data_IF_274969733013
#
_entry.id   IF_274969733013
#
_cell.length_a   1.000
_cell.length_b   1.000
_cell.length_c   1.000
_cell.angle_alpha   90.00
_cell.angle_beta   90.00
_cell.angle_gamma   90.00
#
_symmetry.space_group_name_H-M   'P 1'
#
loop_
_entity.id
_entity.type
_entity.pdbx_description
1 polymer ?
#
# COMPACT_ATOMS: atom_id res chain seq x y z
N UNK A 1 13.41 8.19 3.87
CA UNK A 1 13.07 7.15 3.14
C UNK A 1 13.35 7.13 1.32
N UNK A 2 13.94 6.44 0.94
CA UNK A 2 13.89 6.03 -0.57
C UNK A 2 12.90 5.54 -1.06
N UNK A 3 12.16 5.63 -2.18
CA UNK A 3 10.98 5.31 -2.56
C UNK A 3 11.72 4.95 -4.30
N UNK A 4 11.67 3.72 -4.61
CA UNK A 4 11.83 3.43 -6.07
C UNK A 4 11.17 2.64 -6.91
N UNK A 5 10.87 2.73 -7.99
CA UNK A 5 9.09 2.82 -8.55
C UNK A 5 9.67 1.94 -9.97
N UNK A 6 9.33 0.65 -9.93
CA UNK A 6 9.87 0.03 -11.25
C UNK A 6 8.32 -0.95 -12.01
N UNK A 7 6.85 -0.22 -11.22
CA UNK A 7 5.78 -0.23 -12.09
C UNK A 7 5.43 0.51 -12.95
N UNK A 8 4.31 -0.32 -13.46
CA UNK A 8 3.95 0.68 -15.02
C UNK A 8 3.28 2.14 -14.41
N UNK A 9 3.11 2.43 -13.29
CA UNK A 9 2.51 4.02 -12.76
C UNK A 9 3.70 4.94 -12.71
N UNK A 10 2.96 6.11 -12.82
CA UNK A 10 3.72 7.42 -12.70
C UNK A 10 4.48 7.70 -11.53
N UNK A 11 6.00 7.44 -11.82
CA UNK A 11 6.34 7.67 -10.67
C UNK A 11 6.32 8.99 -9.48
N UNK A 12 5.87 10.44 -9.89
CA UNK A 12 5.35 11.53 -9.34
C UNK A 12 4.12 11.06 -8.16
N UNK A 13 3.33 9.99 -8.40
CA UNK A 13 1.55 9.43 -8.18
C UNK A 13 2.34 8.57 -7.13
N UNK A 14 2.84 7.67 -7.68
CA UNK A 14 3.59 6.50 -6.73
C UNK A 14 4.29 6.96 -5.70
N UNK A 15 5.12 8.02 -5.80
CA UNK A 15 5.72 8.62 -4.59
C UNK A 15 4.94 9.45 -3.87
N UNK A 16 3.52 11.10 -4.32
CA UNK A 16 2.97 11.22 -3.51
C UNK A 16 2.36 10.16 -2.58
N UNK A 17 1.72 9.12 -3.20
CA UNK A 17 0.70 8.15 -2.08
C UNK A 17 1.70 7.19 -1.49
N UNK A 18 2.50 7.12 -1.50
CA UNK A 18 3.89 6.29 -0.53
C UNK A 18 3.74 7.42 0.71
N UNK A 19 4.73 8.23 0.45
CA UNK A 19 4.53 9.83 1.34
C UNK A 19 3.38 10.09 1.94
N UNK A 20 2.36 10.35 1.82
CA UNK A 20 0.84 10.59 2.16
C UNK A 20 0.77 8.95 3.46
N UNK A 21 0.48 7.99 2.41
CA UNK A 21 0.44 6.46 3.49
C UNK A 21 1.11 6.78 4.62
N UNK A 22 2.86 7.11 4.68
CA UNK A 22 3.39 6.31 5.88
C UNK A 22 3.90 7.56 6.53
N UNK A 23 3.09 9.19 6.54
CA UNK A 23 3.57 10.53 6.65
C UNK A 23 3.43 9.99 8.70
N UNK A 24 2.56 9.07 9.01
CA UNK A 24 2.72 9.22 10.42
C UNK A 24 3.72 8.03 10.80
N UNK A 25 4.54 7.67 10.25
CA UNK A 25 5.61 6.35 10.53
C UNK A 25 6.97 7.01 10.31
N UNK A 26 7.92 6.95 11.15
CA UNK A 26 9.30 7.10 10.81
C UNK A 26 9.54 6.69 9.95
N UNK A 27 9.84 6.96 8.95
CA UNK A 27 10.76 6.19 7.59
C UNK A 27 11.88 6.70 7.44
N UNK A 28 12.90 7.26 8.06
CA UNK A 28 14.70 7.01 8.06
C UNK A 28 14.77 5.53 7.86
N UNK A 29 15.93 5.74 6.88
CA UNK A 29 16.58 4.77 6.65
C UNK A 29 15.69 3.26 6.05
N UNK A 30 14.81 3.90 5.56
CA UNK A 30 14.06 2.70 4.68
C UNK A 30 13.58 2.70 3.11
N UNK A 31 13.73 1.68 2.47
CA UNK A 31 13.96 1.42 0.69
C UNK A 31 12.55 1.40 0.53
N UNK A 32 11.31 1.97 0.00
CA UNK A 32 10.36 1.48 -0.53
C UNK A 32 10.31 1.03 -2.13
N UNK A 33 10.80 -0.03 -2.26
CA UNK A 33 10.00 -0.67 -3.81
C UNK A 33 9.19 -0.90 -4.06
N UNK A 34 8.37 0.07 -4.89
CA UNK A 34 7.08 -0.61 -5.96
C UNK A 34 7.19 -1.15 -7.13
N UNK A 35 6.51 -2.24 -7.35
CA UNK A 35 7.04 -2.93 -8.71
C UNK A 35 5.62 -3.73 -8.84
N UNK A 36 5.53 -4.13 -10.25
CA UNK A 36 4.33 -5.11 -10.99
C UNK A 36 4.08 -6.37 -9.99
N UNK A 37 3.15 -7.25 -10.04
CA UNK A 37 3.32 -8.33 -9.35
C UNK A 37 1.60 -8.99 -8.67
N UNK A 38 1.44 -10.10 -8.55
CA UNK A 38 0.55 -9.72 -7.25
C UNK A 38 0.10 -8.70 -6.51
N UNK A 39 -1.06 -8.61 -6.11
CA UNK A 39 -0.82 -7.84 -4.84
C UNK A 39 -0.60 -8.67 -3.26
N UNK A 40 0.58 -7.47 -3.00
CA UNK A 40 0.92 -7.77 -1.85
C UNK A 40 1.89 -7.06 -1.51
N UNK A 41 2.22 -7.06 0.09
CA UNK A 41 3.29 -6.50 0.45
C UNK A 41 4.52 -7.16 1.01
N UNK A 42 5.39 -6.28 1.87
CA UNK A 42 6.19 -7.09 2.45
C UNK A 42 7.61 -6.03 3.01
N UNK A 43 7.39 -5.97 4.53
CA UNK A 43 8.45 -5.61 5.24
C UNK A 43 8.99 -6.22 5.89
N UNK A 44 10.34 -5.82 5.87
CA UNK A 44 11.55 -6.49 6.43
C UNK A 44 12.69 -6.04 7.47
N UNK A 45 12.38 -6.41 8.25
CA UNK A 45 14.32 -6.02 9.44
C UNK A 45 15.42 -6.21 8.93
N UNK A 46 15.72 -5.66 8.29
CA UNK A 46 17.21 -5.83 7.22
C UNK A 46 16.67 -5.58 5.94
N UNK A 47 17.72 -5.55 4.99
CA UNK A 47 17.90 -5.35 3.66
C UNK A 47 18.61 -6.27 2.78
N UNK A 48 17.86 -7.12 2.35
CA UNK A 48 19.12 -8.54 1.89
C UNK A 48 19.83 -7.84 0.93
N UNK A 49 20.81 -8.91 0.90
CA UNK A 49 22.18 -8.49 0.00
C UNK A 49 21.71 -8.39 -1.54
N UNK A 50 20.84 -9.22 -1.79
CA UNK A 50 20.31 -9.42 -3.26
C UNK A 50 19.45 -7.84 -3.59
N UNK A 51 19.20 -6.89 -2.91
CA UNK A 51 18.08 -6.04 -2.99
C UNK A 51 19.25 -4.72 -3.76
N UNK A 52 18.50 -4.04 -4.28
CA UNK A 52 19.22 -3.21 -4.97
C UNK A 52 18.87 -1.76 -3.96
N UNK A 53 18.62 -1.60 -2.75
CA UNK A 53 18.51 -0.75 -1.61
C UNK A 53 19.56 0.35 -1.87
N UNK A 54 19.43 1.29 -1.44
CA UNK A 54 20.66 1.86 -1.10
C UNK A 54 21.75 1.56 0.24
N UNK A 55 22.58 1.42 0.16
CA UNK A 55 23.72 1.19 1.43
C UNK A 55 23.57 1.56 2.76
N UNK A 56 23.40 2.74 3.02
CA UNK A 56 22.37 3.43 3.98
C UNK A 56 21.05 2.52 4.36
N UNK A 57 20.43 2.24 3.80
CA UNK A 57 19.33 1.46 4.34
C UNK A 57 19.28 0.86 5.15
N UNK A 58 18.02 0.31 6.30
CA UNK A 58 18.23 -0.35 7.04
C UNK A 58 16.90 -1.00 7.25
N UNK A 59 16.14 -0.77 6.49
CA UNK A 59 14.61 -1.07 6.20
C UNK A 59 14.10 -1.70 4.81
N UNK A 60 13.64 -2.14 4.42
CA UNK A 60 12.97 -2.45 3.15
C UNK A 60 11.49 -2.73 3.16
N UNK A 61 11.02 -2.52 2.38
CA UNK A 61 9.69 -2.47 2.10
C UNK A 61 9.18 -2.99 0.61
N UNK A 62 8.90 -4.15 0.32
CA UNK A 62 8.30 -4.11 -1.04
C UNK A 62 6.62 -4.03 -1.66
N UNK A 63 6.16 -3.46 -2.37
CA UNK A 63 5.74 -3.35 -2.49
C UNK A 63 4.60 -3.96 -4.01
N UNK A 64 3.56 -4.24 -4.39
CA UNK A 64 2.99 -5.35 -5.63
C UNK A 64 1.79 -4.68 -5.95
N UNK A 65 1.76 -3.56 -7.21
CA UNK A 65 0.37 -3.17 -7.19
C UNK A 65 -0.37 -3.32 -8.62
N UNK A 66 -0.06 -5.20 -8.44
CA UNK A 66 -0.61 -5.68 -9.74
C UNK A 66 -0.06 -5.92 -11.04
N UNK A 67 -0.25 -6.69 -11.97
CA UNK A 67 -0.01 -6.86 -13.34
C UNK A 67 -0.58 -5.94 -14.48
N UNK A 68 -1.57 -5.67 -13.84
CA UNK A 68 -2.68 -5.03 -14.61
C UNK A 68 -4.31 -6.41 -15.36
N UNK A 69 -4.74 -5.53 -15.15
CA UNK A 69 -6.39 -6.58 -15.76
C UNK A 69 -6.98 -7.06 -14.17
N UNK A 70 -6.26 -6.78 -13.41
CA UNK A 70 -7.04 -6.63 -11.76
C UNK A 70 -8.51 -6.44 -11.57
N UNK A 71 -9.68 -7.09 -11.41
CA UNK A 71 -11.00 -7.16 -11.27
C UNK A 71 -10.96 -5.53 -10.57
N UNK A 72 -10.98 -4.20 -10.56
CA UNK A 72 -11.38 -3.13 -9.66
C UNK A 72 -12.99 -3.05 -9.81
N UNK A 73 -13.52 -2.43 -8.41
CA UNK A 73 -12.90 -2.57 -7.17
C UNK A 73 -12.65 -4.05 -6.81
N UNK A 74 -11.57 -3.94 -5.44
CA UNK A 74 -11.27 -5.01 -5.09
C UNK A 74 -11.54 -5.35 -3.72
N UNK A 75 -12.84 -6.27 -2.90
CA UNK A 75 -13.70 -6.48 -2.18
C UNK A 75 -14.85 -6.15 -2.10
N UNK A 76 -15.96 -6.09 -0.78
CA UNK A 76 -15.08 -5.96 0.39
C UNK A 76 -14.28 -7.72 0.82
N UNK A 77 -13.02 -7.40 1.24
CA UNK A 77 -12.45 -8.61 1.58
C UNK A 77 -11.48 -8.08 2.63
N UNK A 78 -11.64 -8.79 4.01
CA UNK A 78 -10.05 -8.95 4.97
C UNK A 78 -8.78 -9.32 4.60
N UNK A 79 -7.58 -9.03 5.17
CA UNK A 79 -6.14 -9.24 5.11
C UNK A 79 -6.07 -10.79 3.86
N UNK A 80 -6.71 -11.36 4.55
CA UNK A 80 -6.62 -13.26 3.79
C UNK A 80 -7.45 -13.11 2.84
N UNK A 81 -7.78 -11.94 1.92
CA UNK A 81 -8.60 -11.79 0.93
C UNK A 81 -9.98 -12.65 0.53
N UNK A 82 -10.77 -12.85 2.07
CA UNK A 82 -11.42 -13.33 2.20
C UNK A 82 -13.10 -12.29 2.51
N UNK A 83 -13.74 -12.88 1.68
CA UNK A 83 -15.04 -11.88 1.76
C UNK A 83 -16.27 -12.07 3.36
N UNK A 84 -16.99 -11.32 3.77
CA UNK A 84 -17.58 -11.16 5.10
C UNK A 84 -18.41 -12.81 5.46
N UNK A 85 -18.64 -12.93 4.19
CA UNK A 85 -19.42 -14.31 4.03
C UNK A 85 -18.79 -15.76 4.33
N UNK A 86 -17.16 -15.46 4.00
CA UNK A 86 -16.46 -16.45 3.92
C UNK A 86 -15.53 -16.40 5.68
N UNK A 87 -15.99 -15.77 6.13
CA UNK A 87 -15.37 -15.30 7.78
C UNK A 87 -16.43 -16.00 8.94
N UNK A 88 -16.04 -16.73 9.54
CA UNK A 88 -16.70 -16.83 11.36
C UNK A 88 -16.49 -15.87 11.84
N UNK A 89 -17.20 -15.67 13.23
CA UNK A 89 -17.30 -14.62 13.90
C UNK A 89 -15.87 -14.34 14.50
N UNK A 90 -15.05 -15.01 14.88
CA UNK A 90 -13.88 -14.75 14.99
C UNK A 90 -12.87 -13.99 14.70
N UNK A 91 -13.39 -13.88 13.43
CA UNK A 91 -12.73 -12.79 12.59
C UNK A 91 -12.24 -11.31 13.11
N UNK A 92 -10.79 -10.87 13.19
CA UNK A 92 -10.75 -9.99 13.56
C UNK A 92 -10.15 -9.00 12.69
N UNK A 93 -9.70 -9.29 11.77
CA UNK A 93 -9.25 -8.22 10.91
C UNK A 93 -10.55 -7.18 10.07
N UNK A 94 -10.29 -6.00 9.39
CA UNK A 94 -11.46 -5.27 9.07
C UNK A 94 -11.28 -5.63 7.74
N UNK A 95 -12.75 -5.51 7.09
CA UNK A 95 -12.76 -5.67 6.18
C UNK A 95 -12.28 -3.85 5.12
N UNK A 96 -12.11 -4.35 3.77
CA UNK A 96 -11.65 -3.03 3.26
C UNK A 96 -12.25 -3.10 1.86
N UNK A 97 -12.37 -2.24 0.84
CA UNK A 97 -12.49 -2.19 -0.43
C UNK A 97 -11.52 -1.57 -0.82
N UNK A 98 -11.07 -1.34 -2.29
CA UNK A 98 -9.69 -0.75 -2.93
C UNK A 98 -10.52 -0.30 -4.27
N UNK A 99 -10.76 0.66 -4.50
CA UNK A 99 -11.58 1.15 -5.70
C UNK A 99 -10.52 1.00 -6.91
N UNK A 100 -9.53 1.32 -6.63
CA UNK A 100 -8.46 1.20 -7.81
C UNK A 100 -6.97 0.77 -7.31
N UNK A 101 -5.68 0.49 -8.27
CA UNK A 101 -4.64 0.63 -7.32
C UNK A 101 -4.07 1.62 -7.03
N UNK A 102 -4.52 3.16 -6.24
CA UNK A 102 -4.15 4.02 -5.47
C UNK A 102 -4.14 3.92 -4.50
N UNK A 103 -5.47 3.24 -4.17
CA UNK A 103 -5.89 2.95 -2.76
C UNK A 103 -5.69 2.03 -2.29
N UNK A 104 -5.44 0.69 -2.99
CA UNK A 104 -4.66 -0.44 -2.93
C UNK A 104 -3.23 -0.25 -2.51
N UNK A 105 -2.38 0.67 -3.05
CA UNK A 105 -1.43 1.35 -2.72
C UNK A 105 -1.16 2.06 -1.48
N UNK A 106 -1.88 2.98 -1.34
CA UNK A 106 -2.01 3.57 -0.42
C UNK A 106 -2.35 2.51 0.86
N UNK A 107 -2.74 1.81 1.14
CA UNK A 107 -3.81 0.83 2.13
C UNK A 107 -2.44 0.12 2.12
N UNK A 108 -1.62 -0.64 1.36
CA UNK A 108 -0.48 -1.43 1.00
C UNK A 108 0.61 -1.10 2.01
N UNK A 109 1.07 0.59 1.71
CA UNK A 109 2.17 0.89 2.00
C UNK A 109 2.00 1.40 3.46
N UNK A 110 0.88 1.53 3.70
CA UNK A 110 0.60 1.78 5.33
C UNK A 110 0.64 1.00 6.10
N UNK A 111 0.17 -0.46 5.76
CA UNK A 111 0.16 -1.57 6.24
C UNK A 111 1.90 -1.77 6.58
N UNK A 112 2.25 -2.03 5.74
CA UNK A 112 3.90 -2.19 5.24
C UNK A 112 4.77 -1.35 6.39
N UNK A 113 4.58 -0.23 6.56
CA UNK A 113 5.07 0.96 7.38
C UNK A 113 5.25 0.97 8.68
N UNK A 114 3.70 0.78 9.13
CA UNK A 114 3.08 -0.12 10.60
C UNK A 114 3.96 -1.12 11.17
N UNK A 115 4.77 -1.97 10.13
CA UNK A 115 5.87 -3.34 10.53
C UNK A 115 6.66 -2.32 10.60
N UNK A 116 7.30 -1.28 9.89
CA UNK A 116 8.68 -0.80 10.08
C UNK A 116 8.78 -0.22 11.67
N UNK A 117 7.33 0.23 12.06
CA UNK A 117 7.30 1.14 13.39
C UNK A 117 7.52 -0.03 14.57
N UNK A 118 6.90 -0.99 14.44
CA UNK A 118 7.20 -2.41 15.09
C UNK A 118 8.39 -3.10 15.35
N UNK A 119 9.03 -3.01 14.38
CA UNK A 119 10.36 -3.11 14.67
C UNK A 119 11.43 -2.51 14.63
N UNK A 120 11.05 -1.14 14.84
CA UNK A 120 11.71 -0.17 15.55
C UNK A 120 11.41 -0.07 17.04
N UNK A 121 10.69 -0.20 17.64
CA UNK A 121 10.04 -0.37 18.88
C UNK A 121 10.65 -2.02 19.02
N UNK A 122 11.15 -2.61 18.29
CA UNK A 122 11.51 -4.21 19.00
C UNK A 122 10.20 -4.84 19.67
N UNK A 123 8.56 -4.61 19.53
CA UNK A 123 7.72 -5.15 19.59
C UNK A 123 6.82 -6.61 18.55
N UNK A 124 6.74 -7.56 18.91
CA UNK A 124 5.96 -8.80 18.28
C UNK A 124 5.55 -7.60 16.85
N UNK A 125 5.49 -8.33 16.03
CA UNK A 125 4.42 -7.44 14.61
C UNK A 125 3.35 -8.45 14.68
N UNK A 126 2.07 -7.43 14.76
CA UNK A 126 0.72 -7.74 14.43
C UNK A 126 -0.08 -7.53 13.49
N UNK A 127 -0.14 -8.49 12.72
CA UNK A 127 -1.28 -8.11 11.32
C UNK A 127 -2.14 -7.91 11.65
N UNK A 128 -2.92 -7.87 12.82
CA UNK A 128 -4.29 -6.99 12.95
C UNK A 128 -4.07 -5.79 13.05
N UNK A 129 -2.84 -5.25 14.01
CA UNK A 129 -2.74 -4.03 13.90
C UNK A 129 -2.43 -3.25 12.84
N UNK A 130 -1.33 -4.03 12.16
CA UNK A 130 -1.07 -3.23 10.61
C UNK A 130 -2.38 -3.14 9.85
N UNK A 131 -3.18 -3.69 9.72
CA UNK A 131 -4.27 -3.91 9.03
C UNK A 131 -4.80 -2.75 9.43
N UNK A 132 -5.66 -2.51 10.81
CA UNK A 132 -6.31 -1.95 11.39
C UNK A 132 -5.65 -0.33 11.28
N UNK A 133 -4.34 -0.44 11.08
CA UNK A 133 -3.92 1.16 10.76
C UNK A 133 -3.98 1.85 9.03
N UNK A 134 -3.86 0.26 8.18
CA UNK A 134 -4.08 1.02 7.16
C UNK A 134 -5.09 1.04 6.42
N UNK A 135 -6.44 0.33 7.30
CA UNK A 135 -7.73 0.98 6.60
C UNK A 135 -8.06 2.04 7.57
N UNK A 136 -7.30 3.15 8.31
CA UNK A 136 -7.92 3.92 8.89
C UNK A 136 -6.75 4.71 8.72
N UNK A 137 -5.98 4.47 7.46
CA UNK A 137 -4.99 5.59 6.79
C UNK A 137 -5.98 5.63 4.93
N UNK A 138 -6.76 4.46 4.73
CA UNK A 138 -7.18 4.27 3.81
C UNK A 138 -8.56 5.22 3.65
N UNK A 139 -9.55 5.12 4.56
CA UNK A 139 -10.44 6.09 5.10
C UNK A 139 -9.83 7.47 5.22
N UNK A 140 -8.87 8.04 5.64
CA UNK A 140 -8.58 9.37 5.62
C UNK A 140 -8.07 9.80 4.08
N UNK A 141 -7.55 9.27 2.92
CA UNK A 141 -7.30 9.34 2.07
C UNK A 141 -8.28 9.74 0.75
N UNK A 142 -9.35 9.11 1.19
CA UNK A 142 -11.02 8.71 0.53
C UNK A 142 -11.40 10.32 1.07
N UNK A 143 -11.11 10.43 2.59
CA UNK A 143 -11.48 12.04 3.03
C UNK A 143 -11.27 13.34 2.14
N UNK A 144 -10.11 13.24 1.64
CA UNK A 144 -9.32 14.39 1.09
C UNK A 144 -9.63 14.78 -0.14
N UNK A 145 -10.12 16.76 -0.66
CA UNK A 145 -10.74 16.45 -1.63
C UNK A 145 -9.95 16.45 -2.76
N UNK A 146 -10.80 16.10 -3.65
CA UNK A 146 -9.75 15.53 -5.17
C UNK A 146 -9.33 16.63 -5.64
N UNK A 147 -7.85 16.62 -5.45
CA UNK A 147 -7.42 17.90 -6.67
C UNK A 147 -7.82 18.78 -7.63
N UNK A 148 -8.12 19.34 -8.02
CA UNK A 148 -8.85 20.15 -8.77
C UNK A 148 -8.18 19.88 -9.92
N UNK A 149 -7.31 19.57 -10.41
CA UNK A 149 -6.36 19.22 -11.71
C UNK A 149 -6.41 16.91 -11.90
N UNK A 150 -6.78 16.51 -11.26
CA UNK A 150 -6.59 14.89 -11.51
C UNK A 150 -8.23 14.78 -12.37
N UNK A 151 -9.03 15.58 -11.85
CA UNK A 151 -10.85 15.43 -12.66
C UNK A 151 -10.93 15.12 -14.16
N UNK A 152 -9.64 15.85 -14.75
CA UNK A 152 -9.28 15.80 -15.66
C UNK A 152 -9.05 14.51 -16.61
N UNK A 153 -8.20 14.17 -15.73
CA UNK A 153 -7.64 12.54 -16.39
C UNK A 153 -8.61 11.52 -16.35
N UNK A 154 -9.34 11.56 -15.61
CA UNK A 154 -10.37 10.44 -15.70
C UNK A 154 -11.58 10.45 -16.83
N UNK A 155 -11.84 11.07 -17.84
CA UNK A 155 -12.29 11.16 -19.01
C UNK A 155 -11.43 10.55 -20.39
N UNK A 156 -11.46 9.21 -20.21
CA UNK A 156 -11.07 8.45 -21.50
C UNK A 156 -11.95 9.18 -22.47
N UNK A 157 -11.35 9.38 -23.38
CA UNK A 157 -12.04 9.35 -24.97
C UNK A 157 -12.53 8.30 -25.47
N UNK A 158 -13.70 8.43 -25.77
CA UNK A 158 -14.75 7.66 -26.12
C UNK A 158 -14.65 6.84 -27.47
N UNK A 159 -14.47 5.88 -27.16
CA UNK A 159 -14.62 4.38 -27.96
C UNK A 159 -15.81 4.91 -28.86
N UNK A 160 -15.49 5.56 -30.26
CA UNK A 160 -16.93 6.18 -31.41
C UNK A 160 -17.14 4.33 -31.43
N UNK A 161 -18.07 4.33 -31.88
CA UNK A 161 -18.89 2.93 -32.19
C UNK A 161 -18.13 2.57 -33.58
#
# INVERSE_FOLDING_TARGET
>A
MWIRNTSRYPDDQVRELVEFATRDVDMDRVCVNVKNGELAGSAYNGVPELSNAPRAARYLITLRVGRGGEGWPLGPVNYHFKRPEEVGPRNRFPFFVCDDWREWLVKLAAHEAKHIEQFRQGVRCSEIVCEQFAVGVLKEFRSRPVPTGMAEQLALPGIAA
#
